data_IF_310533218501
#
_entry.id   IF_310533218501
#
_cell.length_a   1.000
_cell.length_b   1.000
_cell.length_c   1.000
_cell.angle_alpha   90.00
_cell.angle_beta   90.00
_cell.angle_gamma   90.00
#
_symmetry.space_group_name_H-M   'P 1'
#
loop_
_entity.id
_entity.type
_entity.pdbx_description
1 polymer ?
#
# COMPACT_ATOMS: atom_id res chain seq x y z
N UNK A 1 8.51 21.46 21.93
CA UNK A 1 9.34 20.17 22.17
C UNK A 1 10.56 20.65 22.06
N UNK A 2 10.94 20.16 23.30
CA UNK A 2 12.87 20.75 23.59
C UNK A 2 13.70 19.43 23.51
N UNK A 3 13.97 18.98 22.56
CA UNK A 3 14.80 18.04 22.10
C UNK A 3 16.31 18.21 22.59
N UNK A 4 16.63 17.22 23.48
CA UNK A 4 17.74 17.14 23.91
C UNK A 4 18.99 16.96 22.73
N UNK A 5 20.33 17.49 22.31
CA UNK A 5 20.84 17.04 21.90
C UNK A 5 21.47 15.28 21.87
N UNK A 6 21.04 14.62 23.22
CA UNK A 6 21.09 13.02 23.05
C UNK A 6 20.17 12.47 23.02
N UNK A 7 19.00 13.03 22.75
CA UNK A 7 17.50 12.64 22.11
C UNK A 7 18.21 12.37 20.40
N UNK A 8 18.48 13.40 19.65
CA UNK A 8 18.48 13.39 18.28
C UNK A 8 19.39 12.00 17.99
N UNK A 9 20.59 11.98 18.81
CA UNK A 9 21.21 10.91 18.86
C UNK A 9 20.51 9.45 18.59
N UNK A 10 19.92 9.71 19.84
CA UNK A 10 19.05 7.97 20.39
C UNK A 10 18.20 7.50 18.88
N UNK A 11 17.54 8.99 18.69
CA UNK A 11 16.51 9.07 16.99
C UNK A 11 17.29 8.23 16.05
N UNK A 12 18.27 8.70 16.00
CA UNK A 12 19.36 8.26 14.73
C UNK A 12 19.60 6.90 14.79
N UNK A 13 20.59 6.15 15.88
CA UNK A 13 20.54 5.00 15.84
C UNK A 13 19.65 4.09 16.15
N UNK A 14 18.37 4.13 16.59
CA UNK A 14 16.77 4.03 16.91
C UNK A 14 16.57 3.75 14.98
N UNK A 15 17.29 4.62 13.96
CA UNK A 15 16.74 4.56 12.79
C UNK A 15 17.75 3.49 11.86
N UNK A 16 18.70 4.04 12.24
CA UNK A 16 19.95 2.90 11.69
C UNK A 16 19.90 1.33 12.05
N UNK A 17 19.17 1.36 13.13
CA UNK A 17 19.10 0.08 13.71
C UNK A 17 17.87 -0.65 12.94
N UNK A 18 16.91 0.30 12.72
CA UNK A 18 15.94 -0.31 12.19
C UNK A 18 16.40 -0.45 10.22
N UNK A 19 17.32 0.17 9.70
CA UNK A 19 17.75 0.08 8.32
C UNK A 19 18.65 -1.08 8.57
N UNK A 20 19.12 -1.43 9.24
CA UNK A 20 20.14 -2.78 9.48
C UNK A 20 19.10 -4.12 9.62
N UNK A 21 17.56 -3.94 10.16
CA UNK A 21 17.26 -4.49 10.39
C UNK A 21 15.95 -5.40 9.05
N UNK A 22 16.36 -4.57 8.15
CA UNK A 22 15.37 -4.73 6.99
C UNK A 22 15.22 -6.40 6.13
N UNK A 23 14.05 -6.69 6.52
CA UNK A 23 13.86 -7.58 5.86
C UNK A 23 13.52 -7.37 4.03
N UNK A 24 13.59 -8.37 3.76
CA UNK A 24 13.20 -7.96 2.12
C UNK A 24 12.00 -7.83 1.67
N UNK A 25 11.75 -6.80 1.71
CA UNK A 25 10.59 -5.99 1.16
C UNK A 25 10.56 -4.82 -0.17
N UNK A 26 9.50 -4.94 -1.06
CA UNK A 26 9.48 -4.09 -2.58
C UNK A 26 9.64 -3.30 -1.86
N UNK A 27 10.36 -2.00 -2.88
CA UNK A 27 10.51 -0.43 -2.52
C UNK A 27 9.58 0.26 -2.04
N UNK A 28 10.50 1.32 -1.17
CA UNK A 28 9.12 2.33 -1.33
C UNK A 28 8.87 3.15 -2.05
N UNK A 29 9.59 3.13 -3.39
CA UNK A 29 8.74 3.98 -4.81
C UNK A 29 7.68 3.15 -5.28
N UNK A 30 7.43 1.46 -5.13
CA UNK A 30 6.76 1.05 -5.65
C UNK A 30 5.41 1.01 -4.80
N UNK A 31 5.37 0.81 -3.36
CA UNK A 31 4.52 1.00 -2.28
C UNK A 31 3.65 2.03 -2.10
N UNK A 32 4.59 3.59 -2.67
CA UNK A 32 3.90 4.40 -2.74
C UNK A 32 3.51 5.00 -4.33
N UNK A 33 3.92 4.49 -5.12
CA UNK A 33 3.03 4.59 -6.49
C UNK A 33 1.87 3.69 -6.34
N UNK A 34 1.99 2.48 -6.08
CA UNK A 34 0.48 1.47 -5.92
C UNK A 34 -0.42 2.38 -4.85
N UNK A 35 0.22 3.12 -3.64
CA UNK A 35 -0.55 3.98 -2.55
C UNK A 35 -1.32 5.62 -3.48
N UNK A 36 -0.96 5.59 -4.30
CA UNK A 36 -0.81 6.90 -4.65
C UNK A 36 -1.75 6.95 -5.90
N UNK A 37 -2.18 5.84 -6.84
CA UNK A 37 -2.97 5.38 -7.81
C UNK A 37 -4.71 5.14 -6.94
N UNK A 38 -4.42 4.18 -5.59
CA UNK A 38 -5.75 4.37 -5.42
C UNK A 38 -6.36 6.03 -4.75
N UNK A 39 -5.49 6.85 -4.09
CA UNK A 39 -5.73 8.09 -4.52
C UNK A 39 -6.23 8.82 -4.84
N UNK A 40 -5.86 8.75 -6.07
CA UNK A 40 -6.14 9.24 -7.94
C UNK A 40 -7.66 8.78 -7.96
N UNK A 41 -7.83 7.12 -7.93
CA UNK A 41 -9.10 6.84 -8.52
C UNK A 41 -10.28 7.49 -7.22
N UNK A 42 -9.84 7.85 -5.38
CA UNK A 42 -10.40 7.89 -4.80
C UNK A 42 -11.37 9.04 -4.40
N UNK A 43 -10.15 9.85 -5.05
CA UNK A 43 -9.92 11.43 -5.20
C UNK A 43 -9.95 12.23 -6.58
N UNK A 44 -10.35 12.19 -7.61
CA UNK A 44 -10.09 11.96 -9.03
C UNK A 44 -9.82 14.00 -9.24
N UNK A 45 -9.98 14.70 -8.34
CA UNK A 45 -9.79 16.16 -8.49
C UNK A 45 -8.16 16.48 -8.81
N UNK A 46 -7.32 15.55 -8.12
CA UNK A 46 -5.95 15.48 -9.14
C UNK A 46 -6.06 15.30 -9.70
N UNK A 47 -6.36 15.37 -11.20
CA UNK A 47 -6.79 14.99 -12.75
C UNK A 47 -4.71 14.08 -12.86
N UNK A 48 -4.92 12.74 -12.81
CA UNK A 48 -3.92 12.16 -13.53
C UNK A 48 -4.84 11.20 -14.48
N UNK A 49 -5.61 10.94 -14.03
CA UNK A 49 -6.51 9.47 -15.15
C UNK A 49 -8.44 9.92 -15.31
N UNK A 50 -8.62 9.78 -16.22
CA UNK A 50 -10.19 9.61 -16.45
C UNK A 50 -10.61 8.43 -16.82
N UNK A 51 -11.47 8.52 -15.57
CA UNK A 51 -12.28 6.56 -15.70
C UNK A 51 -13.36 7.28 -16.61
N UNK A 52 -14.40 6.51 -16.96
CA UNK A 52 -15.11 6.98 -18.07
C UNK A 52 -16.53 6.21 -18.20
N UNK A 53 -16.29 5.17 -16.89
CA UNK A 53 -17.49 3.92 -17.02
C UNK A 53 -17.46 3.35 -15.28
N UNK A 54 -18.15 2.76 -15.08
CA UNK A 54 -18.09 2.08 -13.60
C UNK A 54 -17.10 0.46 -13.95
N UNK A 55 -16.60 0.29 -15.39
CA UNK A 55 -16.31 -1.09 -15.72
C UNK A 55 -14.80 -0.59 -15.43
N UNK A 56 -14.42 0.88 -15.85
CA UNK A 56 -12.85 1.15 -15.81
C UNK A 56 -12.58 1.03 -14.33
N UNK A 57 -13.27 1.76 -13.61
CA UNK A 57 -13.00 1.81 -11.94
C UNK A 57 -12.87 0.39 -11.38
N UNK A 58 -13.87 -0.68 -11.66
CA UNK A 58 -13.86 -1.23 -11.62
C UNK A 58 -12.62 -2.64 -11.77
N UNK A 59 -11.99 -2.12 -13.26
CA UNK A 59 -10.98 -2.63 -13.54
C UNK A 59 -9.69 -2.17 -12.97
N UNK A 60 -9.74 -0.97 -12.54
CA UNK A 60 -8.97 -0.49 -11.92
C UNK A 60 -8.15 -0.87 -10.78
N UNK A 61 -9.41 -0.99 -9.45
CA UNK A 61 -9.68 -1.88 -8.53
C UNK A 61 -9.28 -3.17 -8.02
N UNK A 62 -9.53 -3.62 -9.36
CA UNK A 62 -9.08 -5.27 -9.55
C UNK A 62 -7.61 -5.39 -9.95
N UNK A 63 -6.91 -4.86 -10.58
CA UNK A 63 -5.35 -4.49 -10.55
C UNK A 63 -4.73 -4.01 -9.90
N UNK A 64 -5.36 -3.31 -8.86
CA UNK A 64 -4.43 -2.51 -7.46
C UNK A 64 -4.49 -3.64 -6.42
N UNK A 65 -5.85 -4.55 -6.40
CA UNK A 65 -5.74 -5.63 -5.51
C UNK A 65 -4.80 -7.00 -5.81
N UNK A 66 -4.51 -6.87 -7.05
CA UNK A 66 -3.14 -7.94 -7.68
C UNK A 66 -2.22 -7.42 -7.45
N UNK A 67 -2.24 -6.05 -7.34
CA UNK A 67 -0.77 -5.42 -7.38
C UNK A 67 0.18 -5.80 -5.29
N UNK A 68 -1.23 -5.39 -5.04
CA UNK A 68 -1.51 -5.44 -2.90
C UNK A 68 -0.69 -7.12 -2.81
N UNK A 69 -1.44 -7.51 -3.39
CA UNK A 69 -0.73 -9.30 -3.80
C UNK A 69 0.21 -9.57 -3.61
N UNK A 70 0.79 -9.11 -4.94
CA UNK A 70 2.51 -9.09 -5.33
C UNK A 70 3.09 -8.65 -4.62
N UNK A 71 2.96 -6.68 -3.69
CA UNK A 71 3.80 -6.19 -3.17
C UNK A 71 3.97 -7.04 -1.77
N UNK A 72 2.78 -7.84 -1.33
CA UNK A 72 2.93 -8.46 -0.28
C UNK A 72 3.59 -9.83 -0.09
N UNK A 73 3.68 -10.57 -1.88
CA UNK A 73 4.35 -11.97 -1.82
C UNK A 73 5.70 -11.72 -1.38
N UNK A 74 6.53 -10.30 -2.18
CA UNK A 74 7.58 -9.89 -2.14
C UNK A 74 8.27 -9.41 -0.59
N UNK A 75 7.41 -9.47 0.14
CA UNK A 75 7.96 -9.62 1.65
C UNK A 75 7.91 -10.83 2.05
N UNK A 76 9.12 -10.81 3.10
CA UNK A 76 9.13 -12.11 3.73
C UNK A 76 8.73 -12.69 4.83
N UNK A 77 7.65 -11.47 5.29
CA UNK A 77 7.15 -11.19 6.72
C UNK A 77 6.27 -12.23 7.34
N UNK A 78 5.69 -13.18 6.28
CA UNK A 78 4.75 -13.97 6.34
C UNK A 78 4.35 -15.11 5.16
N UNK A 79 5.69 -16.27 5.34
CA UNK A 79 5.45 -17.06 4.28
C UNK A 79 3.90 -18.37 4.72
N UNK A 80 3.00 -17.92 5.58
CA UNK A 80 1.81 -18.94 5.64
C UNK A 80 0.95 -17.74 5.77
N UNK A 81 1.22 -16.51 5.10
CA UNK A 81 -0.16 -15.71 5.24
C UNK A 81 -0.96 -15.95 3.93
N UNK A 82 -2.30 -15.93 3.96
CA UNK A 82 -3.29 -15.88 2.40
C UNK A 82 -3.40 -14.48 2.26
N UNK A 83 -2.24 -13.72 1.13
CA UNK A 83 -1.84 -12.83 0.52
C UNK A 83 -2.66 -12.12 -0.29
N UNK A 84 -3.58 -13.32 -1.03
CA UNK A 84 -4.77 -12.93 -1.84
C UNK A 84 -5.86 -12.38 -0.88
N UNK A 85 -6.17 -13.49 0.40
CA UNK A 85 -7.15 -13.08 0.88
C UNK A 85 -7.21 -11.62 1.30
N UNK A 86 -5.91 -11.22 1.71
CA UNK A 86 -5.41 -10.21 2.76
C UNK A 86 -5.25 -9.03 1.82
N UNK A 87 -5.15 -9.02 0.61
CA UNK A 87 -5.51 -8.06 -0.52
C UNK A 87 -7.03 -8.01 -1.00
N UNK A 88 -7.98 -9.07 -1.21
CA UNK A 88 -9.48 -8.61 -1.03
C UNK A 88 -10.09 -8.43 -0.30
N UNK A 89 -9.74 -8.70 0.75
CA UNK A 89 -10.13 -7.88 2.05
C UNK A 89 -10.16 -6.22 2.37
N UNK A 90 -9.27 -5.82 1.74
CA UNK A 90 -8.87 -4.70 1.71
C UNK A 90 -9.62 -3.60 0.78
N UNK A 91 -10.39 -4.51 -0.29
CA UNK A 91 -10.94 -3.90 -0.99
C UNK A 91 -12.45 -4.31 -0.86
N UNK A 92 -12.92 -5.09 -0.32
CA UNK A 92 -14.07 -5.38 0.35
C UNK A 92 -15.10 -4.53 0.61
N UNK A 93 -14.47 -3.54 1.38
CA UNK A 93 -15.83 -2.29 1.33
C UNK A 93 -16.16 -1.54 -0.19
N UNK A 94 -15.44 -1.29 -0.79
CA UNK A 94 -15.39 -0.93 -2.05
C UNK A 94 -16.08 -1.97 -3.72
N UNK A 95 -16.31 -2.91 -2.93
CA UNK A 95 -17.21 -3.70 -4.30
C UNK A 95 -18.45 -3.75 -3.18
N UNK A 96 -19.39 -3.19 -3.59
CA UNK A 96 -20.68 -3.28 -3.56
C UNK A 96 -21.21 -4.71 -3.62
N UNK A 97 -22.08 -5.44 -2.56
CA UNK A 97 -22.44 -6.51 -2.27
C UNK A 97 -23.64 -6.19 -3.60
N UNK A 98 -23.35 -6.88 -4.85
CA UNK A 98 -24.34 -7.25 -5.52
C UNK A 98 -25.16 -7.88 -5.03
N UNK A 99 -26.07 -7.49 -3.88
CA UNK A 99 -27.36 -8.17 -3.48
C UNK A 99 -28.52 -8.37 -4.82
N UNK A 100 -28.60 -9.53 -5.24
CA UNK A 100 -29.49 -10.03 -6.33
C UNK A 100 -31.13 -9.90 -5.80
#
# INVERSE_FOLDING_TARGET
>A
MNWNKNDKKDFYEHLLKKQNEVMEMPSNKRIATWALHILEILFPEQKSNEYNSVEDIASALRLLEVELENIMRQSKVCDCCPHKKVASNFFLPAYPKYQN
#
